data_IF_022564206722
#
_entry.id   IF_022564206722
#
_cell.length_a   1.000
_cell.length_b   1.000
_cell.length_c   1.000
_cell.angle_alpha   90.00
_cell.angle_beta   90.00
_cell.angle_gamma   90.00
#
_symmetry.space_group_name_H-M   'P 1'
#
loop_
_entity.id
_entity.type
_entity.pdbx_description
1 polymer ?
#
# COMPACT_ATOMS: atom_id res chain seq x y z
N UNK A 1 16.45 -23.70 -31.01
CA UNK A 1 15.59 -23.48 -29.89
C UNK A 1 14.11 -23.07 -30.72
N UNK A 2 13.34 -23.61 -30.07
CA UNK A 2 12.10 -23.45 -30.68
C UNK A 2 11.77 -21.77 -30.37
N UNK A 3 11.63 -20.77 -30.95
CA UNK A 3 10.42 -19.84 -30.44
C UNK A 3 9.46 -19.86 -30.37
N UNK A 4 9.03 -19.83 -28.95
CA UNK A 4 7.59 -20.00 -28.23
C UNK A 4 7.11 -18.99 -28.92
N UNK A 5 5.73 -19.62 -29.72
CA UNK A 5 5.19 -18.21 -30.14
C UNK A 5 4.02 -17.96 -29.22
N UNK A 6 3.64 -16.37 -29.19
CA UNK A 6 3.27 -15.49 -28.12
C UNK A 6 1.48 -15.80 -28.32
N UNK A 7 1.35 -17.34 -28.27
CA UNK A 7 -0.33 -17.37 -27.96
C UNK A 7 -0.84 -17.03 -26.82
N UNK A 8 -2.10 -16.73 -26.64
CA UNK A 8 -2.70 -16.92 -25.52
C UNK A 8 -2.50 -17.36 -24.36
N UNK A 9 -2.42 -18.77 -24.59
CA UNK A 9 -2.11 -19.77 -23.58
C UNK A 9 -0.78 -19.31 -22.98
N UNK A 10 0.13 -18.92 -23.75
CA UNK A 10 1.54 -18.16 -22.82
C UNK A 10 1.46 -17.33 -22.45
N UNK A 11 0.51 -16.24 -22.65
CA UNK A 11 0.69 -14.77 -22.21
C UNK A 11 -0.50 -14.76 -20.36
N UNK A 12 -1.28 -15.90 -20.95
CA UNK A 12 -2.42 -16.32 -19.40
C UNK A 12 -1.12 -16.79 -18.46
N UNK A 13 -0.18 -17.63 -18.53
CA UNK A 13 1.16 -18.71 -17.96
C UNK A 13 1.77 -17.56 -17.57
N UNK A 14 2.48 -16.40 -18.56
CA UNK A 14 2.78 -15.49 -17.91
C UNK A 14 2.77 -14.44 -16.62
N UNK A 15 1.21 -13.90 -17.40
CA UNK A 15 0.27 -12.97 -15.92
C UNK A 15 0.33 -13.65 -14.88
N UNK A 16 0.18 -15.16 -15.03
CA UNK A 16 -0.22 -15.83 -13.66
C UNK A 16 1.10 -15.81 -13.07
N UNK A 17 2.47 -15.95 -13.62
CA UNK A 17 3.53 -16.23 -12.56
C UNK A 17 3.96 -14.78 -12.55
N UNK A 18 3.97 -13.48 -13.34
CA UNK A 18 4.03 -12.45 -12.96
C UNK A 18 3.12 -11.68 -11.73
N UNK A 19 1.73 -12.36 -11.42
CA UNK A 19 1.23 -12.28 -10.42
C UNK A 19 1.27 -12.78 -9.01
N UNK A 20 2.05 -13.97 -9.12
CA UNK A 20 3.30 -14.99 -8.23
C UNK A 20 3.92 -14.02 -7.89
N UNK A 21 4.88 -13.67 -8.70
CA UNK A 21 6.13 -13.24 -8.27
C UNK A 21 6.04 -11.72 -7.24
N UNK A 22 4.81 -10.87 -8.26
CA UNK A 22 4.43 -9.45 -7.53
C UNK A 22 3.86 -9.67 -6.01
N UNK A 23 2.86 -11.29 -5.68
CA UNK A 23 2.40 -11.03 -4.57
C UNK A 23 3.52 -11.71 -3.83
N UNK A 24 4.34 -12.23 -3.51
CA UNK A 24 5.26 -12.69 -3.37
C UNK A 24 6.39 -11.40 -2.99
N UNK A 25 6.83 -10.59 -3.60
CA UNK A 25 7.69 -9.41 -3.13
C UNK A 25 6.81 -8.25 -2.01
N UNK A 26 5.17 -8.43 -2.45
CA UNK A 26 4.72 -7.28 -1.68
C UNK A 26 4.66 -7.93 -0.34
N UNK A 27 4.35 -8.99 0.04
CA UNK A 27 4.25 -10.12 1.29
C UNK A 27 5.65 -9.48 2.12
N UNK A 28 6.86 -9.35 1.50
CA UNK A 28 8.11 -9.80 1.89
C UNK A 28 8.84 -7.90 1.74
N UNK A 29 7.92 -7.10 1.18
CA UNK A 29 8.09 -5.99 1.28
C UNK A 29 7.85 -5.02 3.34
N UNK A 30 8.99 -4.08 3.53
CA UNK A 30 9.27 -3.64 4.09
C UNK A 30 7.72 -2.54 4.99
N UNK A 31 7.13 -2.99 5.85
CA UNK A 31 5.62 -2.05 6.53
C UNK A 31 6.01 -1.22 7.20
N UNK A 32 7.06 -0.52 7.34
CA UNK A 32 7.73 0.63 8.57
C UNK A 32 6.30 1.16 9.06
N UNK A 33 5.18 1.89 7.95
CA UNK A 33 3.93 2.46 8.34
C UNK A 33 3.43 1.89 9.50
N UNK A 34 3.16 0.39 9.36
CA UNK A 34 2.41 -0.47 10.63
C UNK A 34 3.35 0.07 11.90
N UNK A 35 4.14 0.39 12.06
CA UNK A 35 4.84 0.93 13.63
C UNK A 35 4.18 1.62 14.02
N UNK A 36 3.64 3.06 12.88
CA UNK A 36 3.43 4.40 13.70
C UNK A 36 2.50 4.52 13.24
N UNK A 37 1.60 3.93 12.18
CA UNK A 37 0.28 4.42 11.94
C UNK A 37 -0.58 3.32 12.68
N UNK A 38 -2.23 3.26 12.83
CA UNK A 38 -2.86 2.53 12.99
C UNK A 38 -3.78 2.28 11.82
N UNK A 39 -3.91 0.94 11.15
CA UNK A 39 -4.26 0.14 9.94
C UNK A 39 -6.15 0.09 10.31
N UNK A 40 -6.67 1.04 9.56
CA UNK A 40 -7.87 0.31 9.82
C UNK A 40 -8.45 0.26 8.17
N UNK A 41 -9.36 -0.52 8.58
CA UNK A 41 -9.86 -0.92 7.23
C UNK A 41 -11.74 -0.28 6.75
N UNK A 42 -11.36 0.29 5.35
CA UNK A 42 -12.60 1.37 5.63
C UNK A 42 -13.53 1.15 4.20
N UNK A 43 -14.42 1.09 4.78
CA UNK A 43 -15.57 0.28 3.18
C UNK A 43 -16.18 1.90 2.81
N UNK A 44 -15.88 3.03 3.19
CA UNK A 44 -16.53 4.27 2.28
C UNK A 44 -15.10 5.18 2.18
N UNK A 45 -15.90 5.91 0.84
CA UNK A 45 -14.96 7.02 0.67
C UNK A 45 -14.63 8.12 1.92
N UNK A 46 -14.88 8.24 2.93
CA UNK A 46 -14.59 9.28 3.63
C UNK A 46 -14.58 8.45 4.88
N UNK A 47 -13.66 8.68 5.81
CA UNK A 47 -14.08 7.64 7.21
C UNK A 47 -14.02 9.67 7.81
N UNK A 48 -14.94 9.71 9.14
CA UNK A 48 -14.68 10.41 10.09
C UNK A 48 -14.57 10.31 11.56
N UNK A 49 -13.61 10.81 11.96
CA UNK A 49 -13.27 10.28 12.95
C UNK A 49 -13.65 11.87 14.24
N UNK A 50 -14.43 11.81 14.57
CA UNK A 50 -15.25 12.77 15.57
C UNK A 50 -14.62 12.62 16.97
N UNK A 51 -13.82 11.37 17.81
CA UNK A 51 -13.23 11.16 18.82
C UNK A 51 -12.37 11.85 19.05
N UNK A 52 -11.03 12.41 18.47
CA UNK A 52 -10.10 12.24 17.45
C UNK A 52 -9.61 13.72 18.76
N UNK A 53 -10.67 14.70 18.21
CA UNK A 53 -10.54 15.77 18.93
C UNK A 53 -11.14 15.89 20.56
N UNK A 54 -12.10 15.22 20.62
CA UNK A 54 -12.67 15.34 21.90
C UNK A 54 -11.94 14.50 23.12
N UNK A 55 -11.03 13.96 23.00
CA UNK A 55 -10.38 13.40 24.25
C UNK A 55 -10.07 14.66 25.16
N UNK A 56 -9.71 14.92 26.08
CA UNK A 56 -8.83 16.06 27.23
C UNK A 56 -7.92 15.02 27.01
N UNK A 57 -6.51 15.85 27.53
CA UNK A 57 -5.45 15.38 28.17
C UNK A 57 -5.78 14.58 29.64
N UNK A 58 -4.74 13.81 29.64
CA UNK A 58 -4.59 13.34 31.47
C UNK A 58 -4.05 14.58 31.80
N UNK A 59 -4.83 14.54 33.15
CA UNK A 59 -4.17 15.44 34.22
C UNK A 59 -3.84 14.65 35.26
N UNK A 60 -2.95 15.21 36.38
CA UNK A 60 -2.81 14.81 37.90
C UNK A 60 -4.14 15.39 38.42
N UNK A 61 -4.50 14.19 39.36
CA UNK A 61 -6.44 14.28 39.84
C UNK A 61 -5.78 15.52 41.38
N UNK A 62 -6.07 16.45 41.06
CA UNK A 62 -6.99 17.49 42.33
C UNK A 62 -8.14 17.81 42.53
N UNK A 63 -8.74 17.37 43.75
CA UNK A 63 -10.10 17.44 43.84
C UNK A 63 -10.63 16.66 43.48
N UNK A 64 -12.09 16.62 43.19
CA UNK A 64 -12.99 16.60 42.93
C UNK A 64 -12.70 15.67 40.51
N UNK A 65 -13.91 14.93 40.63
CA UNK A 65 -13.20 14.28 38.90
C UNK A 65 -14.18 15.82 37.66
N UNK A 66 -13.13 16.37 37.49
CA UNK A 66 -14.03 17.37 36.43
C UNK A 66 -13.81 16.52 34.73
N UNK A 67 -15.17 16.77 34.35
CA UNK A 67 -15.77 16.12 33.23
C UNK A 67 -15.55 17.67 31.84
N UNK A 68 -14.73 17.04 30.64
CA UNK A 68 -14.08 17.90 29.26
C UNK A 68 -15.65 17.94 29.14
N UNK A 69 -16.14 19.42 28.15
CA UNK A 69 -17.03 18.98 27.15
C UNK A 69 -16.34 19.01 26.10
N UNK A 70 -16.57 17.83 25.15
CA UNK A 70 -16.48 17.36 24.02
C UNK A 70 -16.36 18.25 23.05
N UNK A 71 -15.67 18.57 22.16
CA UNK A 71 -15.29 19.48 20.89
C UNK A 71 -15.38 18.84 19.19
N UNK A 72 -16.24 18.95 19.04
CA UNK A 72 -16.34 18.27 17.51
C UNK A 72 -15.69 18.75 16.31
N UNK A 73 -14.60 19.03 16.80
CA UNK A 73 -13.21 18.94 15.55
C UNK A 73 -13.33 17.35 14.80
N UNK A 74 -13.60 16.83 14.25
CA UNK A 74 -13.59 15.39 13.55
C UNK A 74 -12.31 15.87 12.61
N UNK A 75 -11.42 14.46 12.34
CA UNK A 75 -10.45 14.36 11.34
C UNK A 75 -11.02 13.91 10.70
N UNK A 76 -11.24 14.01 9.10
CA UNK A 76 -11.51 13.46 7.89
C UNK A 76 -10.49 12.97 6.55
N UNK A 77 -10.93 12.00 6.56
CA UNK A 77 -9.74 10.78 5.83
C UNK A 77 -10.71 10.54 4.58
N UNK A 78 -9.97 11.03 3.39
CA UNK A 78 -10.65 10.50 2.44
C UNK A 78 -10.02 9.58 1.36
N UNK A 79 -10.45 9.01 0.39
CA UNK A 79 -9.80 7.82 -0.06
C UNK A 79 -9.06 8.42 -1.20
N UNK A 80 -7.82 7.74 -1.39
CA UNK A 80 -6.99 8.65 -2.55
C UNK A 80 -6.64 7.40 -3.28
N UNK A 81 -7.08 7.59 -4.67
CA UNK A 81 -6.10 6.34 -5.21
C UNK A 81 -4.43 6.68 -5.84
N UNK A 82 -4.36 5.75 -5.74
CA UNK A 82 -2.72 5.29 -6.41
C UNK A 82 -2.26 4.37 -7.32
N UNK A 83 -1.35 4.81 -8.30
CA UNK A 83 -1.18 3.95 -9.28
C UNK A 83 0.46 4.22 -9.64
N UNK A 84 1.13 2.77 -9.63
CA UNK A 84 2.32 2.76 -10.74
C UNK A 84 2.07 1.62 -11.52
N UNK A 85 2.55 1.86 -12.87
CA UNK A 85 2.83 1.46 -14.01
C UNK A 85 3.63 1.30 -14.91
N UNK A 86 4.19 -0.30 -15.56
CA UNK A 86 5.09 -0.24 -16.35
C UNK A 86 4.86 -1.13 -17.90
N UNK A 87 5.83 -0.85 -18.57
CA UNK A 87 5.73 -1.46 -19.74
C UNK A 87 6.98 -1.94 -20.35
N UNK A 88 6.65 -3.52 -20.82
CA UNK A 88 7.43 -4.28 -20.99
C UNK A 88 7.46 -4.67 -22.46
N UNK A 89 8.68 -4.33 -23.20
CA UNK A 89 8.16 -4.10 -24.79
C UNK A 89 8.29 -6.26 -24.72
N UNK A 90 7.67 -6.60 -25.89
CA UNK A 90 6.95 -8.16 -26.42
C UNK A 90 8.28 -8.78 -26.33
N UNK A 91 9.55 -8.32 -27.16
CA UNK A 91 10.61 -8.91 -27.56
C UNK A 91 11.63 -9.67 -25.90
N UNK A 92 11.31 -8.31 -24.60
CA UNK A 92 12.22 -8.06 -23.49
C UNK A 92 11.17 -9.91 -23.18
N UNK A 93 9.75 -10.06 -23.30
CA UNK A 93 9.66 -11.34 -22.26
C UNK A 93 9.55 -12.58 -22.97
N UNK A 94 9.77 -12.59 -24.67
CA UNK A 94 10.08 -13.71 -25.44
C UNK A 94 11.48 -14.02 -25.43
N UNK A 95 12.77 -12.87 -25.51
CA UNK A 95 13.71 -13.58 -25.05
C UNK A 95 14.10 -12.99 -23.98
N UNK A 96 13.26 -12.92 -22.48
CA UNK A 96 13.80 -12.68 -21.56
C UNK A 96 15.00 -14.22 -20.67
N UNK A 97 16.28 -13.45 -21.21
CA UNK A 97 17.58 -14.54 -21.36
C UNK A 97 18.13 -14.08 -19.44
N UNK A 98 18.13 -12.40 -19.44
CA UNK A 98 19.20 -12.15 -18.09
C UNK A 98 18.36 -12.05 -17.26
N UNK A 99 16.57 -12.57 -16.98
CA UNK A 99 15.78 -12.62 -16.14
C UNK A 99 15.63 -11.14 -15.73
N UNK A 100 15.86 -9.71 -16.83
CA UNK A 100 15.08 -9.17 -16.05
C UNK A 100 14.08 -8.14 -15.66
N UNK A 101 12.92 -9.22 -16.15
CA UNK A 101 11.43 -8.65 -15.89
C UNK A 101 11.41 -9.21 -14.60
N UNK A 102 11.57 -9.89 -14.28
CA UNK A 102 11.20 -10.67 -12.71
C UNK A 102 11.45 -9.63 -11.35
N UNK A 103 13.20 -9.04 -11.47
CA UNK A 103 13.38 -7.75 -10.52
C UNK A 103 12.50 -6.53 -10.73
N UNK A 104 12.43 -6.20 -12.37
CA UNK A 104 11.02 -5.29 -12.25
C UNK A 104 10.02 -5.20 -11.84
N UNK A 105 9.21 -6.20 -11.46
CA UNK A 105 7.91 -6.94 -11.35
C UNK A 105 7.73 -6.43 -9.38
N UNK A 106 9.20 -7.08 -8.96
CA UNK A 106 9.58 -7.11 -7.65
C UNK A 106 10.09 -5.57 -7.35
N UNK A 107 10.62 -5.12 -7.85
CA UNK A 107 10.41 -3.15 -7.68
C UNK A 107 9.39 -2.78 -7.34
N UNK A 108 8.44 -2.87 -8.63
CA UNK A 108 6.99 -2.90 -8.22
C UNK A 108 6.13 -2.76 -7.09
N UNK A 109 6.17 -3.63 -6.49
CA UNK A 109 5.57 -4.46 -5.36
C UNK A 109 6.33 -3.26 -4.10
N UNK A 110 7.83 -3.81 -4.18
CA UNK A 110 8.32 -2.47 -3.30
C UNK A 110 7.61 -1.15 -3.15
N UNK A 111 7.32 -0.29 -4.36
CA UNK A 111 7.10 0.77 -4.52
C UNK A 111 5.78 0.60 -3.56
N UNK A 112 4.77 0.05 -3.42
CA UNK A 112 3.73 -0.16 -2.84
C UNK A 112 3.75 0.02 -1.38
N UNK A 113 4.75 -0.43 -0.89
CA UNK A 113 4.72 -0.64 0.21
C UNK A 113 5.92 0.43 0.74
N UNK A 114 6.30 1.12 0.27
CA UNK A 114 7.43 2.78 0.43
C UNK A 114 6.59 3.75 0.18
N UNK A 115 5.20 3.64 -1.09
CA UNK A 115 4.66 5.05 -1.02
C UNK A 115 4.09 4.77 0.33
N UNK A 116 3.38 3.74 1.18
CA UNK A 116 2.83 4.29 2.53
C UNK A 116 3.88 4.35 3.21
N UNK A 117 5.22 3.98 3.38
CA UNK A 117 6.44 4.66 4.01
C UNK A 117 6.15 5.77 4.12
N UNK A 118 6.16 6.20 2.60
CA UNK A 118 6.90 7.93 2.63
C UNK A 118 5.14 8.85 2.94
N UNK A 119 3.94 8.44 2.46
CA UNK A 119 3.22 9.12 3.45
C UNK A 119 3.13 9.51 4.90
N UNK A 120 3.61 8.53 5.58
CA UNK A 120 3.95 8.86 7.13
C UNK A 120 5.34 9.68 7.40
N UNK A 121 6.28 9.52 6.86
CA UNK A 121 7.74 10.40 6.66
C UNK A 121 7.59 11.37 6.78
N UNK A 122 7.10 11.89 5.41
CA UNK A 122 6.84 13.37 5.05
C UNK A 122 5.79 14.28 5.97
N UNK A 123 5.48 13.84 6.90
CA UNK A 123 4.78 14.68 7.18
C UNK A 123 5.41 15.16 8.40
#
# INVERSE_FOLDING_TARGET
>A
MAFTELSTAYMQAVNKGFSTIFNNALEGGNKDYEKFAMLTNANSLVVEYQFLASLPKMREWIGDRQFSKLKGQGYTITKKDWESSIEVPRDVITYDNLGIIRPQIEMLAYEVQNHYNDLIFTL
#
